data_IF_319227578900
#
_entry.id   IF_319227578900
#
_cell.length_a   1.000
_cell.length_b   1.000
_cell.length_c   1.000
_cell.angle_alpha   90.00
_cell.angle_beta   90.00
_cell.angle_gamma   90.00
#
_symmetry.space_group_name_H-M   'P 1'
#
loop_
_entity.id
_entity.type
_entity.pdbx_description
1 polymer ?
#
# COMPACT_ATOMS: atom_id res chain seq x y z
N UNK A 1 -6.07 -10.88 -34.44
CA UNK A 1 -6.29 -11.53 -32.71
C UNK A 1 -5.34 -11.81 -31.93
N UNK A 2 -4.24 -12.14 -31.54
CA UNK A 2 -3.34 -13.00 -31.46
C UNK A 2 -4.04 -13.09 -29.82
N UNK A 3 -3.84 -14.36 -29.29
CA UNK A 3 -4.32 -14.72 -28.45
C UNK A 3 -3.00 -14.44 -27.16
N UNK A 4 -3.19 -14.28 -26.44
CA UNK A 4 -2.04 -14.25 -25.74
C UNK A 4 -2.58 -14.91 -24.23
N UNK A 5 -1.59 -16.17 -24.16
CA UNK A 5 -1.36 -17.13 -22.67
C UNK A 5 -2.10 -16.48 -22.25
N UNK A 6 -3.00 -17.17 -21.42
CA UNK A 6 -3.81 -16.85 -20.12
C UNK A 6 -2.73 -16.96 -18.75
N UNK A 7 -2.41 -16.33 -18.11
CA UNK A 7 -1.37 -16.10 -17.04
C UNK A 7 -1.81 -17.10 -16.16
N UNK A 8 -1.55 -18.29 -15.88
CA UNK A 8 -2.44 -19.60 -14.72
C UNK A 8 -1.91 -18.88 -13.68
N UNK A 9 -2.36 -18.25 -12.65
CA UNK A 9 -2.19 -18.01 -11.11
C UNK A 9 -1.96 -19.38 -10.63
N UNK A 10 -0.63 -19.77 -10.04
CA UNK A 10 -0.60 -20.77 -9.27
C UNK A 10 -0.23 -20.85 -7.66
N UNK A 11 -0.49 -19.72 -7.11
CA UNK A 11 0.12 -19.38 -5.96
C UNK A 11 -0.22 -18.12 -5.22
N UNK A 12 -1.16 -18.61 -4.13
CA UNK A 12 -1.98 -17.48 -3.53
C UNK A 12 -1.39 -17.11 -1.81
N UNK A 13 -1.81 -16.10 -1.28
CA UNK A 13 -2.39 -16.02 0.30
C UNK A 13 -3.07 -15.10 0.36
N UNK A 14 -3.54 -14.77 1.68
CA UNK A 14 -4.47 -13.89 2.38
C UNK A 14 -3.62 -13.25 3.67
N UNK A 15 -3.48 -11.99 2.90
CA UNK A 15 -2.83 -11.31 4.21
C UNK A 15 -3.80 -10.39 5.30
N UNK A 16 -2.99 -9.94 6.65
CA UNK A 16 -4.38 -9.27 7.30
C UNK A 16 -5.26 -10.47 8.32
N UNK A 17 -6.50 -9.14 8.59
CA UNK A 17 -7.60 -10.00 9.46
C UNK A 17 -8.35 -11.10 8.35
N UNK A 18 -9.32 -11.76 8.54
CA UNK A 18 -10.21 -12.11 7.77
C UNK A 18 -11.32 -11.42 7.80
N UNK A 19 -11.41 -10.64 7.44
CA UNK A 19 -12.55 -9.46 7.76
C UNK A 19 -13.30 -9.28 6.36
N UNK A 20 -13.82 -8.29 6.40
CA UNK A 20 -14.32 -7.72 4.57
C UNK A 20 -13.39 -7.28 3.98
N UNK A 21 -12.24 -6.60 4.04
CA UNK A 21 -10.64 -6.01 3.49
C UNK A 21 -9.61 -7.03 3.46
N UNK A 22 -9.70 -7.99 2.84
CA UNK A 22 -8.81 -9.04 3.09
C UNK A 22 -7.68 -8.39 1.61
N UNK A 23 -6.15 -8.18 2.29
CA UNK A 23 -5.42 -8.38 1.47
C UNK A 23 -5.09 -9.53 0.58
N UNK A 24 -5.26 -9.84 -0.75
CA UNK A 24 -4.87 -10.81 -1.55
C UNK A 24 -3.82 -11.22 -2.32
N UNK A 25 -2.72 -11.63 -1.91
CA UNK A 25 -1.94 -11.67 -2.86
C UNK A 25 -1.45 -12.86 -4.13
N UNK A 26 -1.80 -12.67 -5.33
CA UNK A 26 -1.28 -13.78 -6.22
C UNK A 26 -0.35 -14.35 -6.98
N UNK A 27 0.14 -15.02 -7.15
CA UNK A 27 1.92 -15.19 -8.49
C UNK A 27 1.74 -16.37 -9.13
N UNK A 28 2.61 -16.16 -10.17
CA UNK A 28 3.02 -17.09 -10.79
C UNK A 28 3.93 -18.32 -10.26
N UNK A 29 4.67 -17.36 -9.75
CA UNK A 29 5.83 -17.84 -8.93
C UNK A 29 6.15 -18.27 -7.48
N UNK A 30 6.35 -19.36 -6.92
CA UNK A 30 6.25 -20.04 -5.37
C UNK A 30 6.05 -18.40 -4.40
N UNK A 31 5.23 -18.70 -3.71
CA UNK A 31 5.50 -18.00 -2.49
C UNK A 31 5.61 -18.85 -1.42
N UNK A 32 6.12 -18.20 -0.77
CA UNK A 32 7.13 -19.14 1.05
C UNK A 32 6.87 -17.98 1.84
N UNK A 33 7.35 -18.37 2.84
CA UNK A 33 7.57 -17.97 4.38
C UNK A 33 5.93 -16.67 4.46
N UNK A 34 4.93 -17.38 4.27
CA UNK A 34 3.73 -16.43 4.27
C UNK A 34 3.68 -16.30 6.44
N UNK A 35 3.51 -15.13 6.24
CA UNK A 35 2.98 -14.39 7.77
C UNK A 35 2.02 -13.74 7.91
N UNK A 36 1.18 -13.48 8.69
CA UNK A 36 0.08 -12.72 8.97
C UNK A 36 0.34 -12.15 10.04
N UNK A 37 -0.09 -10.35 9.63
CA UNK A 37 0.33 -9.51 11.24
C UNK A 37 -0.99 -8.84 11.07
N UNK A 38 -1.46 -9.30 12.25
CA UNK A 38 -2.58 -8.89 12.58
C UNK A 38 -2.72 -8.68 14.02
N UNK A 39 -1.95 -7.70 14.80
CA UNK A 39 -1.79 -7.16 15.87
C UNK A 39 -2.09 -8.60 16.70
N UNK A 40 -1.96 -8.59 18.44
CA UNK A 40 -2.68 -9.46 19.60
C UNK A 40 -3.44 -8.81 20.44
N UNK A 41 -4.51 -9.59 20.74
CA UNK A 41 -5.61 -8.73 21.77
C UNK A 41 -4.45 -8.72 23.03
N UNK A 42 -5.01 -8.05 23.85
CA UNK A 42 -5.96 -6.85 24.14
C UNK A 42 -5.90 -5.75 23.08
N UNK A 43 -4.72 -5.10 23.00
CA UNK A 43 -4.29 -4.61 21.78
C UNK A 43 -4.04 -4.79 20.17
N UNK A 44 -5.47 -5.05 19.52
CA UNK A 44 -5.23 -5.10 18.08
C UNK A 44 -5.00 -3.52 17.55
N UNK A 45 -3.64 -3.36 17.48
CA UNK A 45 -3.14 -2.52 17.03
C UNK A 45 -3.41 -1.98 15.15
N UNK A 46 -3.43 -3.07 14.57
CA UNK A 46 -3.83 -2.78 13.43
C UNK A 46 -5.18 -3.53 12.99
N UNK A 47 -5.62 -2.48 12.56
CA UNK A 47 -7.29 -2.82 11.70
C UNK A 47 -7.30 -3.75 10.99
N UNK A 48 -7.05 -3.87 9.64
CA UNK A 48 -7.03 -4.83 8.51
C UNK A 48 -5.47 -5.65 8.41
N UNK A 49 -4.91 -5.05 9.18
CA UNK A 49 -3.84 -6.00 9.04
C UNK A 49 -2.99 -5.97 7.67
N UNK A 50 -1.62 -6.83 8.08
CA UNK A 50 -0.53 -7.15 6.71
C UNK A 50 -0.44 -8.03 6.55
N UNK A 51 0.20 -8.42 5.44
CA UNK A 51 0.72 -9.86 5.06
C UNK A 51 2.07 -9.65 4.58
N UNK A 52 2.90 -10.38 5.13
CA UNK A 52 4.23 -10.95 4.56
C UNK A 52 4.82 -12.05 4.03
N UNK A 53 5.03 -11.98 3.04
CA UNK A 53 5.98 -13.37 2.36
C UNK A 53 6.70 -12.79 1.19
N UNK A 54 8.03 -14.22 0.71
CA UNK A 54 8.65 -14.29 0.00
C UNK A 54 8.17 -15.06 -1.35
N UNK A 55 8.32 -13.93 -2.88
CA UNK A 55 8.14 -14.50 -3.50
C UNK A 55 9.47 -14.54 -4.66
N UNK A 56 10.16 -16.13 -4.72
CA UNK A 56 10.89 -16.22 -5.44
C UNK A 56 10.94 -16.43 -6.75
N UNK A 57 11.61 -15.66 -7.57
CA UNK A 57 11.91 -15.48 -8.97
C UNK A 57 13.58 -15.70 -9.80
N UNK A 58 13.72 -16.93 -10.14
CA UNK A 58 14.76 -17.46 -10.68
C UNK A 58 16.12 -17.46 -9.73
N UNK A 59 15.52 -18.24 -8.45
CA UNK A 59 15.81 -17.81 -7.20
C UNK A 59 16.13 -17.38 -6.27
N UNK A 60 15.49 -15.96 -6.58
CA UNK A 60 15.85 -14.25 -5.81
C UNK A 60 14.57 -14.37 -5.00
N UNK A 61 14.72 -14.13 -3.85
CA UNK A 61 13.53 -13.44 -2.88
C UNK A 61 13.31 -12.32 -2.89
N UNK A 62 12.35 -11.93 -3.29
CA UNK A 62 11.55 -10.63 -2.68
C UNK A 62 10.57 -10.78 -1.81
N UNK A 63 10.99 -10.35 -0.69
CA UNK A 63 10.09 -9.71 0.05
C UNK A 63 8.86 -8.79 -0.23
N UNK A 64 7.46 -9.49 0.36
CA UNK A 64 6.10 -8.67 -0.13
C UNK A 64 5.43 -8.37 1.10
N UNK A 65 5.11 -7.12 0.82
CA UNK A 65 4.63 -6.30 2.61
C UNK A 65 3.41 -6.15 2.04
N UNK A 66 1.72 -6.35 2.00
CA UNK A 66 0.59 -6.19 1.97
C UNK A 66 0.06 -5.96 3.16
N UNK A 67 -0.54 -4.20 2.80
CA UNK A 67 -1.48 -3.75 4.06
C UNK A 67 -2.70 -3.19 3.64
N UNK A 68 -3.55 -2.95 4.24
CA UNK A 68 -4.55 -1.80 4.57
C UNK A 68 -4.85 -1.24 5.81
N UNK A 69 -4.29 -0.01 6.35
CA UNK A 69 -4.78 0.70 7.38
C UNK A 69 -6.53 1.02 7.77
N UNK A 70 -6.46 1.47 8.50
CA UNK A 70 -7.69 2.02 8.98
C UNK A 70 -7.91 3.42 8.19
N UNK A 71 -9.37 2.76 7.87
CA UNK A 71 -9.92 3.81 6.40
C UNK A 71 -10.74 5.13 7.16
N UNK A 72 -11.35 4.81 8.61
CA UNK A 72 -11.83 5.57 9.27
C UNK A 72 -11.29 7.00 9.15
N UNK A 73 -12.35 8.17 9.74
CA UNK A 73 -11.92 9.50 9.86
C UNK A 73 -12.09 9.60 11.17
N UNK A 74 -11.27 8.28 12.60
CA UNK A 74 -11.52 8.11 13.78
C UNK A 74 -10.75 6.99 13.60
N UNK A 75 -9.57 6.49 15.25
CA UNK A 75 -9.27 5.95 15.46
C UNK A 75 -10.40 4.41 15.57
N UNK A 76 -10.16 3.53 15.93
CA UNK A 76 -10.96 2.33 15.46
C UNK A 76 -11.65 2.26 17.09
N UNK A 77 -10.33 2.13 18.14
CA UNK A 77 -10.68 1.95 19.31
C UNK A 77 -10.73 3.43 20.18
N UNK A 78 -11.28 4.46 19.51
CA UNK A 78 -11.38 5.29 20.03
C UNK A 78 -12.78 5.53 21.36
N UNK A 79 -12.11 5.37 22.19
CA UNK A 79 -13.71 5.51 23.65
C UNK A 79 -14.29 6.67 23.16
N UNK A 80 -12.96 7.84 22.63
CA UNK A 80 -13.87 9.41 22.21
C UNK A 80 -13.81 9.30 20.57
N UNK A 81 -14.41 9.21 20.39
CA UNK A 81 -14.77 9.50 19.04
C UNK A 81 -14.77 10.75 18.43
N UNK A 82 -15.00 11.82 19.01
CA UNK A 82 -15.00 13.20 18.80
C UNK A 82 -13.76 14.07 18.85
N UNK A 83 -12.84 13.29 20.20
CA UNK A 83 -11.76 13.57 20.20
C UNK A 83 -10.73 13.28 19.00
N UNK A 84 -11.12 12.29 18.92
CA UNK A 84 -10.36 11.08 17.99
C UNK A 84 -10.72 12.16 16.85
N UNK A 85 -11.54 11.89 15.97
CA UNK A 85 -11.71 13.14 14.91
C UNK A 85 -11.07 14.59 14.99
N UNK A 86 -10.95 15.11 15.91
CA UNK A 86 -9.86 16.26 15.92
C UNK A 86 -8.85 15.93 15.71
N UNK A 87 -7.91 14.65 15.48
CA UNK A 87 -6.57 14.10 15.28
C UNK A 87 -6.54 13.92 13.91
N UNK A 88 -7.51 14.86 13.07
CA UNK A 88 -7.70 14.63 11.41
C UNK A 88 -7.31 13.18 11.07
N UNK A 89 -8.54 12.75 11.87
CA UNK A 89 -9.13 11.60 10.41
C UNK A 89 -8.50 9.85 10.84
N UNK A 90 -7.51 10.04 12.76
CA UNK A 90 -6.75 8.47 13.13
C UNK A 90 -5.88 8.58 11.92
N UNK A 91 -4.89 9.46 11.86
CA UNK A 91 -3.68 9.27 11.23
C UNK A 91 -2.77 8.93 12.50
N UNK A 92 -2.92 9.41 13.78
CA UNK A 92 -2.04 9.11 14.65
C UNK A 92 -2.03 7.37 14.66
N UNK A 93 -3.28 7.01 15.01
CA UNK A 93 -3.68 5.76 15.15
C UNK A 93 -3.16 4.80 13.36
N UNK A 94 -3.24 5.57 12.24
CA UNK A 94 -2.53 4.56 11.24
C UNK A 94 -0.59 4.92 11.29
N UNK A 95 -0.63 5.73 11.80
CA UNK A 95 1.01 5.65 12.14
C UNK A 95 1.45 4.45 13.09
N UNK A 96 0.77 4.47 14.24
CA UNK A 96 1.26 3.39 15.35
C UNK A 96 0.94 1.47 14.26
N UNK A 97 -0.20 1.96 13.43
CA UNK A 97 -0.32 0.58 12.38
C UNK A 97 1.13 0.46 11.89
N UNK A 98 1.48 1.55 11.01
CA UNK A 98 2.32 1.31 10.07
C UNK A 98 3.71 0.66 11.14
N UNK A 99 3.61 1.31 12.49
CA UNK A 99 5.04 1.18 13.09
C UNK A 99 4.88 -0.16 13.74
N UNK A 100 4.04 -0.83 14.07
CA UNK A 100 3.82 -2.23 13.96
C UNK A 100 3.65 -2.99 12.84
N UNK A 101 3.52 -2.65 11.91
CA UNK A 101 3.80 -3.70 10.53
C UNK A 101 5.38 -3.36 10.61
N UNK A 102 6.08 -2.51 10.46
CA UNK A 102 7.17 -2.10 9.78
C UNK A 102 8.06 -3.02 10.98
N UNK A 103 8.02 -3.07 12.47
CA UNK A 103 9.00 -3.39 13.28
C UNK A 103 8.94 -5.71 13.43
N UNK A 104 7.53 -5.68 12.25
CA UNK A 104 6.93 -7.23 12.10
C UNK A 104 7.80 -7.76 10.98
N UNK A 105 8.05 -6.44 10.19
CA UNK A 105 8.18 -7.08 9.09
C UNK A 105 9.95 -6.77 8.45
N UNK A 106 10.08 -5.65 7.81
CA UNK A 106 11.69 -4.90 7.72
C UNK A 106 12.97 -4.45 8.25
N UNK A 107 12.14 -3.98 10.10
CA UNK A 107 12.83 -3.86 11.33
C UNK A 107 13.34 -5.78 11.39
N UNK A 108 13.08 -6.37 11.68
CA UNK A 108 13.16 -7.69 11.38
C UNK A 108 14.78 -8.36 11.09
N UNK A 109 15.19 -7.72 9.84
CA UNK A 109 16.01 -8.01 9.42
C UNK A 109 17.44 -6.68 9.12
N UNK A 110 18.09 -6.80 9.67
CA UNK A 110 19.68 -6.08 10.01
C UNK A 110 19.83 -5.10 8.95
N UNK A 111 19.94 -6.41 7.76
CA UNK A 111 20.40 -5.91 6.95
C UNK A 111 19.33 -5.75 5.44
N UNK A 112 18.00 -5.25 5.81
CA UNK A 112 16.99 -5.25 4.95
C UNK A 112 17.36 -4.36 4.33
N UNK A 113 17.66 -2.80 4.20
CA UNK A 113 18.09 -2.01 3.18
C UNK A 113 18.94 -2.61 1.82
N UNK A 114 19.62 -4.16 2.04
CA UNK A 114 20.61 -4.56 0.96
C UNK A 114 19.50 -5.44 0.48
N UNK A 115 18.19 -5.93 0.92
CA UNK A 115 17.53 -7.08 0.29
C UNK A 115 16.47 -6.63 -0.68
N UNK A 116 15.84 -7.20 -1.38
CA UNK A 116 14.45 -7.07 -2.07
C UNK A 116 13.12 -7.27 -1.32
N UNK A 117 12.69 -5.81 -0.94
CA UNK A 117 11.86 -5.78 -0.37
C UNK A 117 11.07 -4.35 -0.67
N UNK A 118 9.35 -4.91 -0.65
CA UNK A 118 8.16 -4.09 -0.99
C UNK A 118 7.51 -4.04 0.06
N UNK A 119 6.77 -2.94 0.04
CA UNK A 119 5.54 -3.09 0.64
C UNK A 119 4.35 -1.94 0.28
N UNK A 120 3.19 -2.48 -0.27
CA UNK A 120 2.23 -2.11 -0.42
C UNK A 120 1.06 -2.39 -0.03
N UNK A 121 0.36 -1.15 -0.62
CA UNK A 121 -1.25 -1.53 -0.27
C UNK A 121 -2.01 -0.12 -0.31
N UNK A 122 -3.31 0.05 0.40
CA UNK A 122 -3.84 1.49 0.76
C UNK A 122 -3.30 1.95 2.27
N UNK A 123 -2.88 3.02 2.32
CA UNK A 123 -2.03 3.54 3.76
C UNK A 123 -3.39 4.31 3.94
N UNK A 124 -4.33 4.58 3.63
CA UNK A 124 -5.18 5.54 3.79
C UNK A 124 -4.72 7.33 4.32
N UNK A 125 -3.61 7.52 4.01
CA UNK A 125 -2.81 8.69 4.51
C UNK A 125 -2.14 9.46 3.44
N UNK A 126 -1.63 10.41 3.68
CA UNK A 126 -1.33 11.28 3.03
C UNK A 126 0.31 11.64 2.79
N UNK A 127 1.26 11.58 2.08
CA UNK A 127 2.52 11.57 2.13
C UNK A 127 2.70 13.15 1.97
N UNK A 128 3.88 13.68 2.73
CA UNK A 128 4.23 14.90 2.61
C UNK A 128 5.17 15.26 1.32
N UNK A 129 5.78 14.22 0.51
CA UNK A 129 6.14 14.28 -0.87
C UNK A 129 5.28 15.24 -1.88
N UNK A 130 3.55 15.00 -1.78
CA UNK A 130 2.90 15.65 -2.34
C UNK A 130 2.44 17.08 -1.87
N UNK A 131 2.51 17.25 -0.45
CA UNK A 131 2.32 17.87 0.03
C UNK A 131 2.21 19.54 -0.32
N UNK A 132 2.90 20.07 -1.68
CA UNK A 132 2.98 20.89 -2.25
C UNK A 132 1.25 20.87 -3.16
N UNK A 133 1.02 19.54 -3.24
CA UNK A 133 -1.02 19.48 -3.94
C UNK A 133 -2.10 19.53 -2.37
N UNK A 134 -1.54 19.07 -1.10
CA UNK A 134 -2.50 19.71 -0.46
C UNK A 134 -2.35 20.31 0.69
N UNK A 135 -1.07 21.76 0.40
CA UNK A 135 -0.66 22.38 1.25
C UNK A 135 -1.12 22.22 2.48
N UNK A 136 -0.94 21.39 3.62
CA UNK A 136 -0.68 21.10 4.78
C UNK A 136 0.37 21.51 5.67
N UNK A 137 0.17 22.26 6.84
CA UNK A 137 0.79 22.75 7.53
C UNK A 137 2.16 21.36 8.02
N UNK A 138 3.03 22.28 8.32
CA UNK A 138 5.02 21.14 8.83
C UNK A 138 4.37 19.93 9.68
N UNK A 139 3.76 20.33 10.75
CA UNK A 139 3.35 19.17 12.14
C UNK A 139 1.87 18.79 12.01
N UNK A 140 0.82 18.75 10.16
CA UNK A 140 -0.33 17.98 10.11
C UNK A 140 -0.03 16.72 10.26
N UNK A 141 -0.56 15.43 11.37
CA UNK A 141 -0.73 14.50 11.47
C UNK A 141 -1.29 13.95 10.28
N UNK A 142 -2.08 14.13 9.06
CA UNK A 142 -1.83 13.79 7.68
C UNK A 142 -0.60 13.07 7.37
N UNK A 143 0.18 13.77 7.65
CA UNK A 143 1.89 13.11 7.07
C UNK A 143 2.37 12.59 8.15
N UNK A 144 1.92 12.17 9.58
CA UNK A 144 2.60 11.27 10.05
C UNK A 144 3.20 9.61 9.39
N UNK A 145 2.09 9.56 8.77
CA UNK A 145 2.32 8.02 8.54
C UNK A 145 3.88 7.42 7.51
N UNK A 146 3.78 8.48 6.23
CA UNK A 146 4.33 8.48 5.45
C UNK A 146 6.00 9.28 5.58
N UNK A 147 6.31 10.18 6.95
CA UNK A 147 6.63 10.61 7.45
C UNK A 147 7.31 9.45 8.68
N UNK A 148 7.09 8.73 9.08
CA UNK A 148 7.71 7.67 10.24
C UNK A 148 8.23 6.78 8.92
N UNK A 149 7.79 6.78 7.45
CA UNK A 149 8.27 5.31 6.76
C UNK A 149 9.39 5.70 6.48
N UNK A 150 9.49 7.15 5.84
CA UNK A 150 10.84 7.86 5.45
C UNK A 150 11.91 8.08 6.12
N UNK A 151 11.49 8.07 7.71
CA UNK A 151 12.78 8.25 8.65
C UNK A 151 13.02 7.20 9.35
N UNK A 152 12.45 6.53 9.38
CA UNK A 152 12.57 5.06 10.19
C UNK A 152 12.87 3.27 9.27
N UNK A 153 12.35 4.03 8.32
CA UNK A 153 12.73 2.67 7.19
C UNK A 153 13.87 2.55 6.25
N UNK A 154 14.29 1.87 5.36
CA UNK A 154 14.85 2.24 4.07
C UNK A 154 13.88 2.10 3.08
N UNK A 155 12.73 2.04 3.45
CA UNK A 155 11.77 2.05 2.01
C UNK A 155 11.80 3.82 1.43
N UNK A 156 11.87 3.42 -0.19
CA UNK A 156 11.53 4.99 -0.86
C UNK A 156 10.28 4.56 -1.69
N UNK A 157 9.26 5.66 -1.59
CA UNK A 157 8.18 5.74 -3.06
C UNK A 157 8.68 5.58 -3.85
N UNK A 158 8.30 4.38 -4.40
CA UNK A 158 8.18 4.00 -6.21
C UNK A 158 7.82 5.01 -6.93
N UNK A 159 6.63 5.67 -6.41
CA UNK A 159 5.61 6.88 -7.58
C UNK A 159 6.44 8.14 -7.66
N UNK A 160 6.83 8.52 -6.26
CA UNK A 160 7.31 9.85 -6.20
C UNK A 160 9.17 9.69 -6.40
N UNK A 161 9.99 8.60 -6.80
CA UNK A 161 11.11 7.92 -7.12
C UNK A 161 11.20 8.22 -8.92
N UNK A 162 10.17 7.57 -9.11
CA UNK A 162 10.27 7.35 -10.63
C UNK A 162 9.40 8.93 -11.30
N UNK A 163 8.86 9.47 -11.07
CA UNK A 163 8.17 10.76 -11.22
C UNK A 163 8.49 11.57 -10.26
N UNK A 164 9.67 12.57 -10.56
CA UNK A 164 9.97 13.27 -9.52
C UNK A 164 9.26 15.16 -9.80
N UNK A 165 8.32 15.11 -8.81
CA UNK A 165 8.02 16.59 -9.22
C UNK A 165 6.48 16.33 -9.16
N UNK A 166 6.05 15.33 -9.66
CA UNK A 166 4.58 14.92 -10.46
C UNK A 166 4.22 14.34 -9.09
N UNK A 167 1.89 14.69 -9.41
CA UNK A 167 1.47 14.30 -8.72
C UNK A 167 0.39 12.91 -9.65
N UNK A 168 0.28 12.14 -8.81
CA UNK A 168 -0.42 10.67 -9.45
C UNK A 168 -1.88 10.87 -8.14
N UNK A 169 -2.94 10.70 -8.74
CA UNK A 169 -3.72 10.13 -8.07
C UNK A 169 -4.25 8.76 -7.50
N UNK A 170 -4.80 7.89 -6.76
CA UNK A 170 -4.79 6.75 -6.51
C UNK A 170 -6.39 6.64 -6.38
N UNK A 171 -6.91 7.94 -5.97
CA UNK A 171 -8.84 7.69 -5.95
C UNK A 171 -9.31 8.86 -7.15
N UNK A 172 -10.20 8.10 -7.28
CA UNK A 172 -11.07 9.13 -8.09
C UNK A 172 -11.46 10.59 -6.99
N UNK A 173 -11.05 10.59 -5.97
CA UNK A 173 -11.66 11.70 -4.93
C UNK A 173 -10.10 12.61 -4.73
N UNK A 174 -9.21 12.52 -5.93
CA UNK A 174 -7.93 13.29 -6.24
C UNK A 174 -7.19 13.14 -5.21
N UNK A 175 -7.02 12.06 -4.33
CA UNK A 175 -5.81 11.70 -3.18
C UNK A 175 -5.11 10.40 -3.66
N UNK A 176 -4.02 10.37 -3.56
CA UNK A 176 -2.59 9.60 -3.19
C UNK A 176 -2.83 8.87 -2.08
N UNK A 177 -3.33 7.57 -1.80
CA UNK A 177 -3.16 7.13 -0.27
C UNK A 177 -2.94 5.64 -0.71
N UNK A 178 -3.18 5.08 -1.70
CA UNK A 178 -2.54 3.62 -2.30
C UNK A 178 -0.56 4.04 -2.66
N UNK A 179 -0.25 3.37 -2.24
CA UNK A 179 1.55 3.19 -2.14
C UNK A 179 2.25 1.66 -3.20
N UNK A 180 3.47 2.05 -3.36
CA UNK A 180 4.28 1.20 -3.58
C UNK A 180 5.41 1.67 -2.88
N UNK A 181 6.47 1.09 -1.99
CA UNK A 181 7.93 1.39 -1.30
C UNK A 181 8.14 0.36 -1.70
N UNK A 182 9.38 0.71 -1.43
CA UNK A 182 10.67 -0.29 -2.16
C UNK A 182 12.07 0.14 -1.72
N UNK A 183 12.97 -0.96 -1.27
CA UNK A 183 14.34 -0.70 -0.89
C UNK A 183 15.00 -0.89 -2.18
N UNK A 184 15.97 0.06 -1.87
CA UNK A 184 16.69 1.03 -2.96
C UNK A 184 17.80 0.10 -3.91
N UNK A 185 17.81 -1.30 -3.18
CA UNK A 185 18.50 -2.13 -4.66
C UNK A 185 16.93 -2.91 -5.14
N UNK A 186 15.86 -2.56 -4.96
CA UNK A 186 14.87 -2.92 -5.74
C UNK A 186 14.48 -2.10 -6.56
N UNK A 187 14.21 -0.69 -6.26
CA UNK A 187 13.89 0.27 -6.54
C UNK A 187 14.75 0.46 -8.14
N UNK A 188 16.17 0.57 -8.30
CA UNK A 188 17.40 0.60 -9.43
C UNK A 188 16.97 -0.62 -10.06
N UNK A 189 15.84 -1.38 -9.77
CA UNK A 189 15.16 -2.79 -10.80
C UNK A 189 14.22 -1.92 -11.44
N UNK A 190 14.06 -1.10 -10.94
CA UNK A 190 12.06 -0.49 -12.11
C UNK A 190 12.34 -0.05 -12.74
N UNK A 191 11.82 -1.00 -14.09
CA UNK A 191 11.84 -0.25 -15.41
C UNK A 191 10.71 0.71 -15.62
N UNK A 192 9.88 0.40 -15.04
CA UNK A 192 8.50 1.06 -14.89
C UNK A 192 8.01 1.10 -14.08
N UNK A 193 6.84 2.27 -13.68
CA UNK A 193 5.89 2.93 -12.26
C UNK A 193 5.15 3.69 -13.13
N UNK A 194 4.00 3.48 -12.60
CA UNK A 194 2.16 3.88 -13.04
C UNK A 194 1.61 4.05 -12.39
N UNK A 195 0.41 4.75 -11.97
CA UNK A 195 -1.09 4.88 -11.48
C UNK A 195 -2.03 4.63 -12.77
N UNK A 196 -2.08 3.50 -13.10
CA UNK A 196 -3.48 3.35 -14.13
C UNK A 196 -5.06 4.28 -13.73
N UNK A 197 -5.28 5.45 -14.87
CA UNK A 197 -5.94 5.86 -15.40
C UNK A 197 -6.74 6.38 -16.97
N UNK A 198 -7.17 5.02 -16.53
CA UNK A 198 -8.02 4.77 -17.67
C UNK A 198 -9.80 4.81 -18.13
N UNK A 199 -10.51 4.29 -19.20
CA UNK A 199 -11.44 3.94 -19.14
C UNK A 199 -12.43 3.04 -18.24
N UNK A 200 -11.07 1.89 -17.70
CA UNK A 200 -11.70 0.76 -16.92
C UNK A 200 -11.79 1.20 -15.33
N UNK A 201 -10.94 2.50 -14.86
CA UNK A 201 -11.18 2.77 -13.80
C UNK A 201 -11.05 4.21 -13.30
N UNK A 202 -11.70 5.22 -14.39
CA UNK A 202 -12.40 6.18 -14.62
C UNK A 202 -13.58 6.00 -14.12
N UNK A 203 -14.73 6.32 -13.15
CA UNK A 203 -15.89 6.34 -13.03
C UNK A 203 -16.79 6.73 -14.24
N UNK A 204 -18.20 5.79 -14.48
CA UNK A 204 -18.98 5.87 -15.29
C UNK A 204 -19.90 7.26 -15.26
N UNK A 205 -19.39 8.19 -16.03
CA UNK A 205 -20.46 9.32 -15.90
C UNK A 205 -21.20 9.12 -16.69
N UNK A 206 -22.46 8.28 -17.22
CA UNK A 206 -23.41 8.16 -18.02
C UNK A 206 -24.45 6.90 -17.47
N UNK A 207 -25.03 8.02 -17.25
CA UNK A 207 -26.61 6.71 -16.31
C UNK A 207 -27.07 6.38 -17.14
N UNK A 208 -27.22 6.56 -18.29
CA UNK A 208 -27.74 5.47 -19.50
C UNK A 208 -27.16 4.40 -19.94
N UNK A 209 -25.64 4.20 -19.49
CA UNK A 209 -25.04 2.74 -19.57
C UNK A 209 -24.92 2.07 -18.45
N UNK A 210 -25.93 1.14 -18.13
CA UNK A 210 -25.59 0.06 -17.46
C UNK A 210 -26.05 0.75 -16.24
N UNK A 211 -27.08 0.61 -15.92
CA UNK A 211 -27.75 0.90 -14.24
C UNK A 211 -27.02 -0.14 -13.10
N UNK A 212 -26.56 -0.83 -13.83
CA UNK A 212 -25.57 -1.88 -12.48
C UNK A 212 -24.34 -2.41 -13.10
N UNK A 213 -23.35 -1.88 -13.94
CA UNK A 213 -22.19 -1.46 -14.19
C UNK A 213 -21.03 -0.05 -13.38
N UNK A 214 -20.49 -0.90 -12.24
CA UNK A 214 -19.76 0.00 -11.43
C UNK A 214 -18.64 -0.55 -12.35
N UNK A 215 -17.97 0.71 -11.98
CA UNK A 215 -16.38 0.38 -12.17
C UNK A 215 -15.73 -0.36 -11.23
N UNK A 216 -14.71 -1.37 -11.15
CA UNK A 216 -14.26 -2.44 -10.10
C UNK A 216 -13.68 -1.88 -8.94
N UNK A 217 -13.60 -0.71 -8.59
CA UNK A 217 -12.69 0.06 -7.69
C UNK A 217 -13.01 1.68 -7.74
N UNK A 218 -13.08 2.21 -6.73
CA UNK A 218 -13.12 4.11 -6.41
C UNK A 218 -11.40 4.38 -6.39
N UNK A 219 -10.58 3.59 -6.33
CA UNK A 219 -9.02 2.98 -6.61
C UNK A 219 -8.32 2.78 -8.08
N UNK A 220 -7.60 3.72 -7.63
CA UNK A 220 -6.71 3.23 -9.25
C UNK A 220 -5.64 2.03 -9.25
N UNK A 221 -5.41 1.15 -9.84
CA UNK A 221 -4.05 0.47 -9.21
C UNK A 221 -2.88 0.77 -9.95
N UNK A 222 -1.48 0.50 -9.58
CA UNK A 222 -0.36 1.09 -9.52
C UNK A 222 0.41 -0.03 -9.97
N UNK A 223 0.85 -0.08 -11.52
CA UNK A 223 1.58 -0.90 -12.06
C UNK A 223 3.28 -0.32 -11.70
N UNK A 224 4.26 -2.09 -11.46
CA UNK A 224 5.38 -1.63 -11.31
C UNK A 224 6.02 -2.93 -12.06
N UNK A 225 7.00 -2.45 -12.92
CA UNK A 225 7.50 -3.55 -13.70
C UNK A 225 9.10 -3.52 -12.94
N UNK A 226 9.62 -5.03 -12.77
CA UNK A 226 11.41 -5.03 -12.33
C UNK A 226 11.76 -5.76 -13.40
N UNK A 227 13.24 -5.57 -13.24
CA UNK A 227 14.29 -6.17 -13.91
C UNK A 227 14.82 -7.08 -13.10
N UNK A 228 14.64 -8.51 -13.17
CA UNK A 228 15.11 -9.65 -12.13
C UNK A 228 15.84 -10.30 -12.40
N UNK A 229 16.69 -9.82 -14.30
CA UNK A 229 17.83 -11.06 -14.26
C UNK A 229 18.97 -11.21 -13.75
#
# INVERSE_FOLDING_TARGET
>A
MSWRPVTVIKYWYVGGHRDNFPQVVTSKYPIENVRRIVGQAPDSIVSHGAGWARIVKNGRPVNIVTLHTWPQAYAFQAVDRDASKAEHGGDRYRRMEIEYICSHTIATQSDAGQQLWMMMGDFNSRSRRDNRVYNYPDDDTRLLVHDYIAEHTPYVDVIAEKHPGEFHTTTHGQSRIDFVYCTQPLCERITRAEVIADDFTEPVRDPGKLSNFYHPSDHRPILVDFDMK
#
